data_IF_999707046515
#
_entry.id   IF_999707046515
#
_cell.length_a   1.000
_cell.length_b   1.000
_cell.length_c   1.000
_cell.angle_alpha   90.00
_cell.angle_beta   90.00
_cell.angle_gamma   90.00
#
_symmetry.space_group_name_H-M   'P 1'
#
loop_
_entity.id
_entity.type
_entity.pdbx_description
1 polymer ?
#
# COMPACT_ATOMS: atom_id res chain seq x y z
N UNK A 1 -31.05 -6.59 15.20
CA UNK A 1 -30.34 -5.05 14.91
C UNK A 1 -28.77 -5.79 14.52
N UNK A 2 -28.34 -5.54 13.12
CA UNK A 2 -27.39 -6.15 13.29
C UNK A 2 -25.96 -5.66 13.28
N UNK A 3 -25.14 -5.94 14.00
CA UNK A 3 -24.10 -5.34 14.44
C UNK A 3 -22.72 -5.24 13.68
N UNK A 4 -22.59 -4.25 12.73
CA UNK A 4 -21.29 -4.43 11.94
C UNK A 4 -20.20 -3.95 12.48
N UNK A 5 -20.19 -3.74 13.98
CA UNK A 5 -18.78 -3.11 14.19
C UNK A 5 -17.36 -4.46 14.63
N UNK A 6 -17.81 -5.71 14.03
CA UNK A 6 -17.21 -6.65 14.18
C UNK A 6 -17.15 -7.62 13.09
N UNK A 7 -17.94 -7.11 11.67
CA UNK A 7 -17.98 -7.80 10.69
C UNK A 7 -16.51 -7.90 9.80
N UNK A 8 -15.71 -8.78 9.55
CA UNK A 8 -14.53 -9.06 8.63
C UNK A 8 -15.09 -8.91 7.49
N UNK A 9 -15.95 -8.60 6.88
CA UNK A 9 -16.85 -8.53 5.42
C UNK A 9 -16.92 -7.31 4.84
N UNK A 10 -16.40 -5.93 5.27
CA UNK A 10 -15.87 -4.69 4.50
C UNK A 10 -14.44 -4.15 4.68
N UNK A 11 -13.95 -4.16 3.48
CA UNK A 11 -12.91 -4.12 3.62
C UNK A 11 -13.04 -2.31 3.56
N UNK A 12 -10.88 -1.88 4.22
CA UNK A 12 -10.78 -0.88 5.00
C UNK A 12 -10.57 0.07 3.88
N UNK A 13 -10.29 0.13 3.29
CA UNK A 13 -10.09 0.71 1.84
C UNK A 13 -9.15 1.41 2.27
N UNK A 14 -9.11 2.54 1.49
CA UNK A 14 -8.09 4.00 2.33
C UNK A 14 -7.42 4.44 3.24
N UNK A 15 -9.06 3.75 4.28
CA UNK A 15 -8.59 3.67 5.91
C UNK A 15 -7.42 3.06 6.21
N UNK A 16 -6.65 2.41 5.51
CA UNK A 16 -5.54 1.21 5.74
C UNK A 16 -4.45 2.20 5.23
N UNK A 17 -4.24 3.45 4.55
CA UNK A 17 -3.39 3.98 4.27
C UNK A 17 -2.23 4.68 4.91
N UNK A 18 -2.83 5.00 6.22
CA UNK A 18 -1.80 5.13 7.61
C UNK A 18 -1.04 4.28 7.74
N UNK A 19 -1.18 2.77 8.09
CA UNK A 19 -0.58 1.88 8.42
C UNK A 19 0.25 1.43 7.60
N UNK A 20 0.17 1.61 6.30
CA UNK A 20 0.93 1.71 4.94
C UNK A 20 2.43 2.62 5.39
N UNK A 21 1.85 3.79 5.62
CA UNK A 21 2.74 5.30 5.44
C UNK A 21 3.68 4.84 6.75
N UNK A 22 3.08 4.36 7.92
CA UNK A 22 4.11 4.29 9.18
C UNK A 22 4.83 3.08 8.79
N UNK A 23 4.54 2.29 8.40
CA UNK A 23 5.52 1.17 7.97
C UNK A 23 6.60 1.38 6.75
N UNK A 24 6.24 2.43 6.03
CA UNK A 24 7.09 3.15 5.19
C UNK A 24 8.26 4.05 6.13
N UNK A 25 7.43 4.51 6.90
CA UNK A 25 8.50 5.85 8.02
C UNK A 25 9.21 4.46 8.65
N UNK A 26 8.91 3.75 9.14
CA UNK A 26 9.52 2.85 10.52
C UNK A 26 10.90 2.05 9.59
N UNK A 27 10.35 1.09 8.64
CA UNK A 27 11.12 0.50 7.99
C UNK A 27 12.26 0.80 7.02
N UNK A 28 11.99 1.80 6.10
CA UNK A 28 12.07 2.58 4.61
C UNK A 28 11.83 1.59 3.59
N UNK A 29 12.89 1.73 2.57
CA UNK A 29 11.90 1.17 1.35
C UNK A 29 13.08 0.78 0.28
N UNK A 30 12.79 -0.59 -0.35
CA UNK A 30 13.80 -1.20 -0.97
C UNK A 30 13.47 -1.71 -2.28
N UNK A 31 14.19 -0.42 -3.14
CA UNK A 31 14.12 0.02 -4.55
C UNK A 31 14.72 -0.90 -5.38
N UNK A 32 15.61 -1.81 -4.93
CA UNK A 32 16.92 -2.72 -5.48
C UNK A 32 16.83 -3.78 -4.73
N UNK A 33 17.14 -5.08 -5.10
CA UNK A 33 17.69 -6.10 -4.42
C UNK A 33 18.50 -6.32 -3.68
N UNK A 34 18.38 -6.98 -2.95
CA UNK A 34 19.70 -7.05 -1.45
C UNK A 34 19.99 -5.50 -1.17
N UNK A 35 19.60 -4.18 -1.67
CA UNK A 35 19.72 -2.46 -1.10
C UNK A 35 19.65 -2.58 0.15
N UNK A 36 20.22 -1.53 0.73
CA UNK A 36 19.96 -0.86 2.26
C UNK A 36 18.76 -0.17 1.85
N UNK A 37 17.71 -0.51 3.33
CA UNK A 37 16.61 0.32 3.04
C UNK A 37 16.80 1.97 3.24
N UNK A 38 16.18 2.27 2.14
CA UNK A 38 16.43 4.07 1.97
C UNK A 38 15.09 4.30 2.86
N UNK A 39 15.51 5.52 3.73
CA UNK A 39 14.47 6.12 4.36
C UNK A 39 13.16 6.98 4.13
N UNK A 40 12.31 7.13 4.06
CA UNK A 40 11.34 7.22 3.81
C UNK A 40 10.67 8.92 4.53
N UNK A 41 10.68 9.50 3.67
CA UNK A 41 9.68 11.22 4.15
C UNK A 41 8.35 11.85 3.91
N UNK A 42 7.79 12.35 4.66
CA UNK A 42 6.85 13.04 3.71
C UNK A 42 7.20 13.80 2.28
N UNK A 43 7.97 13.32 2.43
CA UNK A 43 8.63 14.66 0.82
C UNK A 43 9.04 13.68 -0.43
N UNK A 44 9.21 12.43 0.43
CA UNK A 44 9.34 11.35 -0.38
C UNK A 44 8.34 11.31 -1.61
N UNK A 45 9.03 11.21 -3.35
CA UNK A 45 8.03 11.22 -4.63
C UNK A 45 7.55 9.73 -4.76
N UNK A 46 6.57 9.89 -5.40
CA UNK A 46 6.31 8.69 -5.82
C UNK A 46 4.99 8.45 -7.07
N UNK A 47 5.10 8.01 -7.76
CA UNK A 47 4.54 8.07 -9.25
C UNK A 47 2.45 8.21 -8.60
N UNK A 48 1.80 8.80 -8.85
CA UNK A 48 0.49 9.01 -9.05
C UNK A 48 0.02 9.04 -10.05
N UNK A 49 0.25 8.75 -11.07
CA UNK A 49 0.08 8.50 -12.29
C UNK A 49 -1.53 6.99 -12.07
N UNK A 50 -3.18 7.06 -12.51
CA UNK A 50 -3.65 6.39 -12.64
C UNK A 50 -3.42 4.96 -13.33
N UNK A 51 -3.63 3.65 -13.52
CA UNK A 51 -3.51 2.43 -14.18
C UNK A 51 -2.04 1.96 -14.54
N UNK A 52 -0.85 2.61 -13.38
CA UNK A 52 0.08 2.20 -13.65
C UNK A 52 0.35 0.64 -12.57
N UNK A 53 1.51 -0.34 -13.59
CA UNK A 53 1.72 -1.54 -13.21
C UNK A 53 2.60 -0.90 -11.90
N UNK A 54 2.12 -2.35 -10.55
CA UNK A 54 2.60 -2.18 -9.58
C UNK A 54 4.15 -2.91 -10.24
N UNK A 55 4.80 -2.49 -8.76
CA UNK A 55 6.40 -3.10 -9.18
C UNK A 55 6.94 -3.56 -8.37
N UNK A 56 8.19 -4.50 -8.66
CA UNK A 56 8.68 -5.46 -7.51
C UNK A 56 10.24 -4.58 -7.76
N UNK A 57 11.35 -4.91 -6.85
CA UNK A 57 12.61 -4.93 -7.31
C UNK A 57 13.24 -5.81 -8.80
N UNK A 58 12.42 -6.59 -8.71
CA UNK A 58 12.62 -7.58 -10.11
C UNK A 58 11.94 -7.04 -11.56
N UNK A 59 10.97 -6.32 -11.06
CA UNK A 59 10.29 -5.91 -12.72
C UNK A 59 9.04 -5.96 -12.27
N UNK A 60 7.37 -5.83 -13.27
CA UNK A 60 6.25 -5.47 -12.50
C UNK A 60 5.53 -6.70 -11.75
N UNK A 61 4.68 -6.60 -10.78
CA UNK A 61 4.35 -7.79 -10.15
C UNK A 61 3.14 -8.60 -11.14
N UNK A 62 3.19 -9.84 -11.10
CA UNK A 62 2.16 -10.65 -11.87
C UNK A 62 1.89 -11.36 -11.09
N UNK A 63 0.19 -11.31 -10.95
CA UNK A 63 -0.67 -12.02 -10.26
C UNK A 63 -0.57 -13.78 -10.82
N UNK A 64 -1.43 -14.09 -9.93
CA UNK A 64 -1.27 -15.99 -10.36
C UNK A 64 -2.10 -16.06 -11.23
N UNK A 65 -2.80 -15.45 -11.92
CA UNK A 65 -3.51 -15.43 -13.60
C UNK A 65 -2.19 -14.80 -14.47
N UNK A 66 -1.24 -14.79 -14.08
CA UNK A 66 -0.06 -13.94 -15.02
C UNK A 66 -0.46 -12.86 -15.96
N UNK A 67 -1.01 -12.07 -15.01
CA UNK A 67 -1.76 -10.43 -15.52
C UNK A 67 -0.87 -9.57 -14.29
N UNK A 68 -0.25 -8.53 -15.32
CA UNK A 68 -0.10 -7.18 -14.16
C UNK A 68 -1.29 -6.69 -13.47
N UNK A 69 -0.50 -6.33 -12.30
CA UNK A 69 -1.52 -5.98 -11.07
C UNK A 69 -1.36 -4.25 -11.83
N UNK A 70 -2.34 -3.57 -11.76
CA UNK A 70 -2.22 -2.35 -11.98
C UNK A 70 -3.06 -1.05 -10.64
N UNK A 71 -2.24 -0.35 -10.36
CA UNK A 71 -2.91 0.25 -9.22
C UNK A 71 -3.46 1.31 -9.85
N UNK A 72 -5.23 1.57 -9.04
CA UNK A 72 -5.99 2.71 -9.85
C UNK A 72 -6.21 3.73 -8.33
N UNK A 73 -6.50 4.62 -9.00
CA UNK A 73 -7.07 6.19 -7.98
C UNK A 73 -8.05 6.36 -7.97
N UNK A 74 -8.99 6.79 -7.17
CA UNK A 74 -10.39 7.10 -7.21
C UNK A 74 -10.81 8.12 -8.29
N UNK A 75 -11.69 7.63 -9.57
CA UNK A 75 -12.08 8.55 -10.44
C UNK A 75 -11.17 8.76 -11.32
N UNK A 76 -10.16 7.55 -11.62
CA UNK A 76 -9.04 7.35 -12.48
C UNK A 76 -8.11 8.41 -12.71
N UNK A 77 -8.11 9.28 -11.78
CA UNK A 77 -7.50 10.66 -12.19
C UNK A 77 -5.50 10.36 -11.76
N UNK A 78 -4.82 10.71 -12.88
CA UNK A 78 -3.84 10.63 -12.97
C UNK A 78 -3.22 12.37 -11.83
N UNK A 79 -1.86 12.01 -11.15
CA UNK A 79 -1.40 13.23 -10.43
C UNK A 79 -0.48 13.55 -10.61
N UNK A 80 0.28 12.89 -11.40
CA UNK A 80 1.97 12.42 -11.89
C UNK A 80 2.90 12.01 -10.63
N UNK A 81 3.68 12.71 -10.75
CA UNK A 81 4.93 12.56 -9.27
C UNK A 81 4.24 13.39 -8.24
N UNK A 82 3.51 13.08 -6.86
CA UNK A 82 3.43 13.39 -5.73
C UNK A 82 4.39 12.96 -4.50
N UNK A 83 4.28 13.82 -3.45
CA UNK A 83 5.10 13.44 -1.84
C UNK A 83 3.64 12.62 -1.16
N UNK A 84 4.44 11.80 -0.89
CA UNK A 84 3.36 10.85 0.47
C UNK A 84 2.52 11.47 1.39
N UNK A 85 3.28 12.58 1.95
CA UNK A 85 2.51 13.84 2.40
C UNK A 85 1.18 14.22 1.58
N UNK A 86 1.05 14.66 0.79
CA UNK A 86 0.07 14.68 -0.48
C UNK A 86 -0.73 14.10 -0.46
N UNK A 87 -0.24 12.89 -0.77
CA UNK A 87 -1.30 11.60 -1.63
C UNK A 87 -1.87 11.31 -0.21
N UNK A 88 -1.63 11.16 0.65
CA UNK A 88 -2.11 10.86 2.00
C UNK A 88 -3.28 12.57 1.89
N UNK A 89 -2.73 13.34 2.24
CA UNK A 89 -4.23 14.02 2.28
C UNK A 89 -5.12 13.93 1.17
N UNK A 90 -4.96 13.44 -0.05
CA UNK A 90 -5.64 13.35 -1.20
C UNK A 90 -6.05 11.87 -1.68
N UNK A 91 -5.75 11.12 0.02
CA UNK A 91 -5.97 9.63 -0.37
C UNK A 91 -5.74 8.52 -1.73
N UNK A 92 -4.79 9.57 -2.17
CA UNK A 92 -4.12 8.53 -3.97
C UNK A 92 -3.68 7.23 -3.56
N UNK A 93 -4.18 6.28 -4.25
CA UNK A 93 -4.04 4.47 -3.77
C UNK A 93 -2.90 4.41 -4.98
N UNK A 94 -2.54 4.64 -5.34
CA UNK A 94 -1.16 4.23 -6.41
C UNK A 94 0.04 4.47 -5.41
N UNK A 95 0.50 5.70 -5.23
CA UNK A 95 1.58 5.84 -3.85
C UNK A 95 1.34 4.77 -2.93
N UNK A 96 0.38 4.78 -2.60
CA UNK A 96 0.66 3.55 -1.53
C UNK A 96 0.54 2.19 -1.43
N UNK A 97 -0.08 1.85 -2.72
CA UNK A 97 -0.01 0.19 -3.49
C UNK A 97 1.17 0.22 -3.53
N UNK A 98 2.27 0.61 -4.30
CA UNK A 98 3.66 0.93 -4.96
C UNK A 98 4.58 1.21 -3.56
N UNK A 99 4.24 1.90 -2.02
CA UNK A 99 5.11 1.94 -0.63
C UNK A 99 5.06 1.06 -0.18
N UNK A 100 3.53 0.32 0.08
CA UNK A 100 3.58 -1.17 0.67
C UNK A 100 4.76 -2.12 0.04
N UNK A 101 4.67 -2.19 -1.65
CA UNK A 101 5.69 -3.10 -1.98
C UNK A 101 7.17 -2.68 -1.57
N UNK A 102 7.12 -1.53 -1.80
CA UNK A 102 8.66 -1.46 -1.49
C UNK A 102 9.15 -1.37 -0.45
N UNK A 103 8.23 -1.36 0.73
CA UNK A 103 8.73 -1.28 2.22
C UNK A 103 8.42 -3.13 2.34
N UNK A 104 7.65 -3.39 1.73
CA UNK A 104 7.53 -5.40 2.41
C UNK A 104 5.94 -5.23 3.15
N UNK A 105 5.28 -6.05 2.25
CA UNK A 105 3.53 -6.28 2.90
C UNK A 105 3.80 -6.77 4.02
N UNK A 106 4.70 -8.02 4.85
CA UNK A 106 5.36 -8.37 6.09
C UNK A 106 5.28 -7.16 7.05
N UNK A 107 6.11 -6.15 6.76
CA UNK A 107 6.06 -5.05 7.77
C UNK A 107 4.74 -4.11 7.72
N UNK A 108 4.29 -3.98 6.57
CA UNK A 108 2.97 -3.49 6.52
C UNK A 108 2.06 -3.99 7.68
N UNK A 109 1.63 -5.02 7.41
CA UNK A 109 1.23 -6.55 8.08
C UNK A 109 1.85 -6.02 9.50
N UNK A 110 2.94 -6.25 9.98
CA UNK A 110 3.81 -6.11 11.91
C UNK A 110 3.02 -5.05 12.06
N UNK A 111 2.98 -4.07 11.45
CA UNK A 111 2.78 -2.51 11.66
C UNK A 111 0.92 -2.18 12.01
N UNK A 112 0.28 -2.64 11.35
CA UNK A 112 -0.77 -2.69 11.27
C UNK A 112 -0.88 -3.57 12.26
N UNK A 113 -0.59 -4.72 12.87
CA UNK A 113 -1.13 -5.73 14.25
C UNK A 113 -0.62 -4.63 15.38
N UNK A 114 1.03 -4.36 15.04
CA UNK A 114 1.13 -2.97 16.26
C UNK A 114 0.66 -2.35 16.70
N UNK A 115 -0.54 -1.92 15.99
CA UNK A 115 -1.64 -0.76 15.66
C UNK A 115 -3.12 -1.43 16.62
N UNK A 116 -2.85 -2.40 16.50
CA UNK A 116 -3.99 -3.20 17.28
C UNK A 116 -5.10 -3.87 16.47
N UNK A 117 -4.66 -4.16 14.96
CA UNK A 117 -5.48 -4.70 14.43
C UNK A 117 -5.08 -6.53 14.13
N UNK A 118 -6.54 -7.37 14.14
CA UNK A 118 -6.34 -8.69 14.38
C UNK A 118 -5.91 -9.64 12.99
N UNK A 119 -4.72 -10.36 13.62
CA UNK A 119 -4.31 -10.67 12.36
C UNK A 119 -4.80 -11.71 11.47
N UNK A 120 -5.95 -12.10 11.94
CA UNK A 120 -6.95 -13.00 11.17
C UNK A 120 -8.38 -11.71 10.11
N UNK A 121 -7.93 -10.44 10.49
CA UNK A 121 -8.68 -9.81 9.87
C UNK A 121 -7.94 -9.47 8.96
N UNK A 122 -6.72 -9.40 7.97
CA UNK A 122 -6.44 -9.27 7.43
C UNK A 122 -6.10 -10.27 6.16
N UNK A 123 -6.05 -9.51 5.26
CA UNK A 123 -6.10 -10.26 3.46
C UNK A 123 -4.90 -10.45 3.23
N UNK A 124 -4.54 -11.36 1.93
CA UNK A 124 -3.05 -12.16 1.87
C UNK A 124 -2.23 -10.98 1.35
N UNK A 125 -0.49 -11.16 1.80
CA UNK A 125 -0.35 -10.28 1.48
C UNK A 125 0.50 -10.32 -0.22
N UNK A 126 -0.72 -9.70 -1.05
CA UNK A 126 -0.71 -9.09 -2.48
C UNK A 126 -0.51 -7.57 -2.49
N UNK A 127 -0.55 -6.99 -3.22
CA UNK A 127 -0.69 -5.46 -3.63
C UNK A 127 -1.73 -4.67 -2.89
N UNK A 128 -2.95 -5.61 -3.16
CA UNK A 128 -4.13 -5.06 -2.77
C UNK A 128 -4.08 -4.87 -1.04
N UNK A 129 -3.04 -5.33 -0.42
CA UNK A 129 -3.34 -5.02 1.08
C UNK A 129 -2.84 -3.81 1.45
N UNK A 130 -2.69 -3.12 0.53
CA UNK A 130 -2.21 -1.85 0.90
C UNK A 130 -3.14 -0.85 0.63
N UNK A 131 -4.33 -1.37 0.35
CA UNK A 131 -5.45 -0.41 0.22
C UNK A 131 -6.65 -1.08 0.95
N UNK A 132 -6.19 -2.06 2.34
CA UNK A 132 -7.29 -2.43 2.93
C UNK A 132 -8.70 -3.21 2.13
N UNK A 133 -8.07 -4.18 0.83
CA UNK A 133 -8.39 -4.77 0.88
C UNK A 133 -7.84 -6.06 1.77
N UNK A 134 -9.05 -6.30 2.57
CA UNK A 134 -8.61 -7.59 3.64
C UNK A 134 -10.32 -7.98 4.09
#
# INVERSE_FOLDING_TARGET
GYNESNANTVPAGSAFLPFVYAAGLEHGVHKTRDSTATPVTPETLYNGDDNIPVTTPEGPYWDRANKKVAAHNDGNKSWGQISLRKALAQSVNVPFMQLGMDTGLDKVRQTAEAAGLLSSTMGPQVPALSLGNS
#
